data_IF_822377018091
#
_entry.id   IF_822377018091
#
_cell.length_a   1.000
_cell.length_b   1.000
_cell.length_c   1.000
_cell.angle_alpha   90.00
_cell.angle_beta   90.00
_cell.angle_gamma   90.00
#
_symmetry.space_group_name_H-M   'P 1'
#
loop_
_entity.id
_entity.type
_entity.pdbx_description
1 polymer ?
#
# COMPACT_ATOMS: atom_id res chain seq x y z
N UNK A 1 21.53 4.57 26.35
CA UNK A 1 20.66 3.18 26.02
C UNK A 1 19.89 3.36 24.77
N UNK A 2 20.14 2.31 23.63
CA UNK A 2 19.29 2.47 22.25
C UNK A 2 18.31 1.78 22.34
N UNK A 3 16.76 1.50 22.52
CA UNK A 3 16.19 0.45 22.40
C UNK A 3 15.58 0.55 20.79
N UNK A 4 16.85 -0.87 20.67
CA UNK A 4 16.87 -1.55 19.10
C UNK A 4 15.19 -1.70 18.77
N UNK A 5 14.74 -0.98 18.16
CA UNK A 5 13.47 -1.19 17.25
C UNK A 5 13.48 -2.43 16.95
N UNK A 6 12.86 -3.81 17.23
CA UNK A 6 12.67 -4.84 16.77
C UNK A 6 12.90 -4.68 15.23
N UNK A 7 13.35 -5.17 14.31
CA UNK A 7 13.26 -5.59 12.56
C UNK A 7 12.11 -6.36 12.77
N UNK A 8 11.37 -5.97 11.67
CA UNK A 8 9.45 -6.62 10.94
C UNK A 8 10.01 -8.57 11.10
N UNK A 9 11.38 -8.42 10.46
CA UNK A 9 11.97 -10.08 10.38
C UNK A 9 12.18 -10.99 11.50
N UNK A 10 12.18 -10.27 12.53
CA UNK A 10 12.37 -11.13 14.23
C UNK A 10 11.34 -11.21 14.32
N UNK A 11 10.25 -11.25 13.81
CA UNK A 11 8.62 -11.89 14.03
C UNK A 11 8.42 -13.19 13.68
N UNK A 12 8.09 -14.61 13.78
CA UNK A 12 8.14 -15.60 13.55
C UNK A 12 7.05 -16.04 12.45
N UNK A 13 6.24 -15.07 12.31
CA UNK A 13 4.79 -14.91 11.65
C UNK A 13 5.54 -14.19 10.09
N UNK A 14 6.54 -13.67 9.98
CA UNK A 14 7.06 -13.46 8.72
C UNK A 14 7.94 -14.33 8.18
N UNK A 15 8.93 -15.49 8.72
CA UNK A 15 9.26 -16.30 8.25
C UNK A 15 8.68 -17.40 8.06
N UNK A 16 6.87 -17.61 8.31
CA UNK A 16 5.89 -18.71 7.84
C UNK A 16 5.65 -18.35 6.68
N UNK A 17 5.65 -16.49 5.92
CA UNK A 17 4.61 -16.13 4.70
C UNK A 17 5.92 -15.20 4.37
N UNK A 18 7.07 -15.67 3.15
CA UNK A 18 7.93 -15.32 2.77
C UNK A 18 7.42 -14.64 1.33
N UNK A 19 6.21 -15.31 1.07
CA UNK A 19 5.29 -14.72 -0.55
C UNK A 19 4.43 -13.81 0.10
N UNK A 20 3.95 -13.25 1.39
CA UNK A 20 3.38 -12.05 1.81
C UNK A 20 4.09 -11.03 1.99
N UNK A 21 5.17 -11.37 2.65
CA UNK A 21 5.70 -10.46 2.80
C UNK A 21 7.33 -10.05 2.34
N UNK A 22 7.81 -10.02 1.19
CA UNK A 22 8.27 -10.41 -0.08
C UNK A 22 9.42 -8.46 0.54
N UNK A 23 10.81 -8.90 0.48
CA UNK A 23 11.89 -7.92 0.78
C UNK A 23 11.74 -6.52 -0.26
N UNK A 24 11.33 -7.39 -1.33
CA UNK A 24 10.90 -6.04 -2.33
C UNK A 24 9.00 -5.84 -2.88
N UNK A 25 8.96 -4.94 -2.35
CA UNK A 25 7.22 -4.66 -3.08
C UNK A 25 7.23 -4.95 -4.44
N UNK A 26 6.37 -5.43 -4.88
CA UNK A 26 6.16 -6.02 -5.98
C UNK A 26 4.70 -4.83 -6.17
N UNK A 27 5.22 -3.77 -6.87
CA UNK A 27 4.29 -2.29 -6.38
C UNK A 27 3.14 -2.76 -7.38
N UNK A 28 2.66 -3.75 -8.27
CA UNK A 28 1.62 -3.86 -8.36
C UNK A 28 0.72 -5.25 -7.98
N UNK A 29 -0.64 -5.14 -7.38
CA UNK A 29 -1.38 -6.07 -6.75
C UNK A 29 -1.67 -7.26 -7.51
N UNK A 30 -1.33 -8.90 -6.91
CA UNK A 30 -1.59 -9.85 -8.02
C UNK A 30 -2.83 -9.39 -8.85
N UNK A 31 -3.30 -10.35 -9.98
CA UNK A 31 -3.69 -10.36 -10.97
C UNK A 31 -5.40 -11.28 -10.16
N UNK A 32 -6.24 -9.95 -9.68
CA UNK A 32 -7.59 -11.00 -8.73
C UNK A 32 -8.03 -11.49 -9.86
N UNK A 33 -8.47 -12.80 -9.09
CA UNK A 33 -9.84 -13.77 -10.03
C UNK A 33 -11.20 -12.99 -10.75
N UNK A 34 -11.74 -12.18 -9.79
CA UNK A 34 -12.64 -11.54 -9.91
C UNK A 34 -12.56 -9.81 -10.28
N UNK A 35 -13.39 -9.37 -11.01
CA UNK A 35 -13.50 -7.91 -11.33
C UNK A 35 -13.86 -7.21 -10.15
N UNK A 36 -13.41 -6.31 -9.87
CA UNK A 36 -14.31 -4.92 -8.47
C UNK A 36 -14.87 -3.92 -9.50
N UNK A 37 -16.30 -4.22 -8.99
CA UNK A 37 -17.09 -2.86 -9.44
C UNK A 37 -17.36 -1.89 -8.46
N UNK A 38 -16.89 -0.37 -8.73
CA UNK A 38 -17.86 0.96 -7.79
C UNK A 38 -18.63 1.28 -8.28
N UNK A 39 -20.07 0.68 -7.10
CA UNK A 39 -21.10 1.21 -7.79
C UNK A 39 -21.32 2.88 -7.08
N UNK A 40 -21.64 3.44 -7.91
CA UNK A 40 -22.19 5.11 -7.36
C UNK A 40 -23.63 5.31 -6.97
N UNK A 41 -23.88 5.60 -6.02
CA UNK A 41 -25.49 6.53 -5.41
C UNK A 41 -25.76 7.12 -6.57
N UNK A 42 -27.14 7.05 -6.96
CA UNK A 42 -27.79 7.56 -8.04
C UNK A 42 -27.46 8.78 -7.76
N UNK A 43 -27.63 9.76 -9.26
CA UNK A 43 -27.14 11.22 -9.41
C UNK A 43 -25.61 11.69 -8.54
N UNK A 44 -24.67 10.80 -8.65
CA UNK A 44 -23.21 10.79 -8.54
C UNK A 44 -22.48 11.65 -9.77
N UNK A 45 -21.63 12.32 -9.37
CA UNK A 45 -21.44 13.09 -10.94
C UNK A 45 -19.32 13.15 -10.60
N UNK A 46 -19.03 12.87 -11.55
CA UNK A 46 -17.53 13.10 -11.50
C UNK A 46 -17.18 14.32 -10.94
N UNK A 47 -15.85 14.16 -9.46
CA UNK A 47 -15.39 15.14 -9.43
C UNK A 47 -13.69 15.64 -9.89
N UNK A 48 -13.88 17.00 -10.38
CA UNK A 48 -12.22 17.50 -11.05
C UNK A 48 -11.43 18.02 -9.99
N UNK A 49 -10.52 17.66 -9.12
CA UNK A 49 -10.42 18.50 -8.35
C UNK A 49 -8.64 18.97 -8.79
N UNK A 50 -7.99 20.30 -8.75
CA UNK A 50 -6.36 20.56 -9.16
C UNK A 50 -5.80 19.93 -7.68
N UNK A 51 -4.83 18.93 -7.98
CA UNK A 51 -3.78 18.49 -7.16
C UNK A 51 -3.10 19.55 -6.02
N UNK A 52 -3.09 18.95 -4.46
CA UNK A 52 -2.18 19.89 -3.99
C UNK A 52 -0.48 20.35 -4.52
N UNK A 53 -0.43 21.58 -3.97
CA UNK A 53 1.31 21.95 -4.41
C UNK A 53 2.26 20.84 -3.29
N UNK A 54 2.86 19.71 -3.43
CA UNK A 54 4.18 19.63 -2.81
C UNK A 54 4.68 20.16 -2.82
N UNK A 55 5.62 20.23 -1.21
CA UNK A 55 7.00 20.28 -1.03
C UNK A 55 7.99 20.07 -1.97
N UNK A 56 8.90 21.09 -1.92
CA UNK A 56 10.03 20.31 -2.66
C UNK A 56 10.90 18.81 -2.15
N UNK A 57 11.36 17.99 -3.03
CA UNK A 57 11.93 17.17 -1.88
C UNK A 57 13.36 17.38 -1.61
N UNK A 58 13.45 17.11 -0.46
CA UNK A 58 14.73 17.78 0.58
C UNK A 58 15.62 17.17 0.00
N UNK A 59 16.88 17.96 -0.14
CA UNK A 59 17.84 17.78 -0.81
C UNK A 59 19.60 17.29 -0.07
#
# INVERSE_FOLDING_TARGET
MTSEVPTIHDQPIISEFPDVFPEELLGIPPVREIEFNIELIPGAEPVSKAPYRMAPVEL
#
